data_IF_570985525496
#
_entry.id   IF_570985525496
#
_cell.length_a   1.000
_cell.length_b   1.000
_cell.length_c   1.000
_cell.angle_alpha   90.00
_cell.angle_beta   90.00
_cell.angle_gamma   90.00
#
_symmetry.space_group_name_H-M   'P 1'
#
loop_
_entity.id
_entity.type
_entity.pdbx_description
1 polymer ?
#
# COMPACT_ATOMS: atom_id res chain seq x y z
N UNK A 1 41.24 -32.36 0.61
CA UNK A 1 40.03 -32.87 0.72
C UNK A 1 39.35 -32.82 -1.16
N UNK A 2 38.85 -33.75 -1.10
CA UNK A 2 38.49 -34.05 -2.22
C UNK A 2 37.92 -33.10 -3.35
N UNK A 3 38.75 -33.18 -4.62
CA UNK A 3 38.04 -32.94 -6.30
C UNK A 3 37.24 -33.75 -6.86
N UNK A 4 35.91 -33.43 -6.70
CA UNK A 4 35.51 -34.23 -7.25
C UNK A 4 34.85 -33.23 -8.26
N UNK A 5 34.84 -34.08 -9.93
CA UNK A 5 35.39 -33.28 -11.26
C UNK A 5 33.82 -33.05 -11.63
N UNK A 6 33.72 -31.71 -11.86
CA UNK A 6 32.40 -31.91 -12.28
C UNK A 6 32.21 -31.61 -13.83
N UNK A 7 31.19 -32.28 -14.78
CA UNK A 7 30.90 -32.05 -15.90
C UNK A 7 30.71 -30.85 -16.50
N UNK A 8 30.74 -30.23 -17.44
CA UNK A 8 30.31 -28.72 -18.15
C UNK A 8 29.81 -28.82 -19.64
N UNK A 9 28.50 -28.42 -19.77
CA UNK A 9 27.33 -29.01 -20.72
C UNK A 9 27.53 -27.59 -21.17
N UNK A 10 27.68 -27.47 -22.86
CA UNK A 10 28.43 -26.96 -23.87
C UNK A 10 27.08 -25.92 -24.49
N UNK A 11 26.33 -25.03 -24.04
CA UNK A 11 25.94 -24.55 -24.93
C UNK A 11 26.19 -23.03 -26.26
N UNK A 12 25.97 -22.82 -27.61
CA UNK A 12 26.22 -21.91 -28.31
C UNK A 12 26.18 -20.76 -28.41
N UNK A 13 27.00 -20.00 -27.62
CA UNK A 13 27.41 -18.67 -27.66
C UNK A 13 29.01 -18.35 -27.88
N UNK A 14 29.52 -17.22 -28.76
CA UNK A 14 30.58 -16.83 -29.07
C UNK A 14 31.09 -16.41 -27.88
N UNK A 15 32.51 -16.61 -27.19
CA UNK A 15 33.54 -16.89 -26.16
C UNK A 15 34.71 -16.41 -26.61
N UNK A 16 35.17 -15.16 -25.76
CA UNK A 16 36.58 -14.36 -25.53
C UNK A 16 37.09 -15.34 -24.50
N UNK A 17 38.44 -16.30 -24.88
CA UNK A 17 38.77 -16.83 -23.99
C UNK A 17 39.59 -15.94 -23.02
N UNK A 18 40.10 -15.78 -21.68
CA UNK A 18 40.66 -15.36 -20.68
C UNK A 18 41.86 -16.84 -20.31
N UNK A 19 42.55 -16.84 -20.50
CA UNK A 19 43.61 -18.13 -20.58
C UNK A 19 43.93 -18.30 -19.24
N UNK A 20 43.80 -18.42 -18.46
CA UNK A 20 44.83 -18.04 -17.00
C UNK A 20 43.63 -18.92 -15.73
N UNK A 21 42.32 -19.23 -15.86
CA UNK A 21 41.55 -19.73 -15.06
C UNK A 21 40.87 -20.15 -15.26
N UNK A 22 40.84 -21.56 -14.89
CA UNK A 22 39.86 -22.66 -14.77
C UNK A 22 38.17 -22.44 -14.50
N UNK A 23 37.70 -21.28 -15.43
CA UNK A 23 36.17 -21.02 -15.19
C UNK A 23 35.97 -20.40 -16.30
N UNK A 24 34.95 -21.07 -16.92
CA UNK A 24 34.11 -20.63 -18.34
C UNK A 24 33.17 -20.08 -17.95
N UNK A 25 32.47 -19.26 -18.71
CA UNK A 25 31.54 -18.10 -17.95
C UNK A 25 30.45 -18.34 -19.46
N UNK A 26 29.36 -18.60 -19.06
CA UNK A 26 28.06 -18.43 -20.17
C UNK A 26 27.36 -16.83 -19.83
N UNK A 27 27.65 -16.17 -20.70
CA UNK A 27 26.63 -14.96 -20.86
C UNK A 27 24.92 -14.92 -21.43
N UNK A 28 24.41 -14.84 -20.93
CA UNK A 28 22.78 -14.23 -20.52
C UNK A 28 22.58 -12.77 -21.25
N UNK A 29 21.66 -12.53 -22.34
CA UNK A 29 21.08 -11.14 -22.20
C UNK A 29 20.32 -10.52 -21.12
N UNK A 30 20.55 -8.89 -20.93
CA UNK A 30 19.90 -8.51 -19.85
C UNK A 30 18.21 -8.77 -19.65
N UNK A 31 18.11 -9.07 -18.72
CA UNK A 31 17.27 -9.42 -17.79
C UNK A 31 16.61 -8.88 -16.69
N UNK A 32 15.19 -7.80 -16.54
CA UNK A 32 14.30 -7.57 -15.37
C UNK A 32 15.25 -7.83 -14.23
N UNK A 33 15.19 -7.74 -12.82
CA UNK A 33 15.56 -8.53 -11.70
C UNK A 33 14.71 -9.28 -11.33
N UNK A 34 13.29 -9.40 -11.27
CA UNK A 34 12.25 -10.34 -11.05
C UNK A 34 12.74 -10.96 -11.40
N UNK A 35 12.85 -11.50 -13.07
CA UNK A 35 13.30 -12.82 -13.19
C UNK A 35 14.68 -13.86 -12.67
N UNK A 36 15.73 -12.58 -12.54
CA UNK A 36 16.46 -13.22 -11.80
C UNK A 36 15.93 -13.94 -10.63
N UNK A 37 15.37 -14.07 -9.68
CA UNK A 37 14.89 -14.51 -8.68
C UNK A 37 14.75 -15.87 -9.04
N UNK A 38 14.17 -16.26 -10.05
CA UNK A 38 13.20 -17.87 -10.45
C UNK A 38 15.01 -18.80 -10.91
N UNK A 39 15.62 -18.17 -11.16
CA UNK A 39 16.86 -19.04 -11.01
C UNK A 39 17.37 -19.69 -9.62
N UNK A 40 17.09 -18.73 -8.55
CA UNK A 40 17.70 -19.19 -7.34
C UNK A 40 16.92 -20.53 -6.72
N UNK A 41 15.89 -20.67 -7.07
CA UNK A 41 14.94 -21.94 -6.55
C UNK A 41 15.01 -23.04 -7.72
N UNK A 42 15.98 -23.62 -7.57
CA UNK A 42 15.89 -25.36 -7.88
C UNK A 42 17.66 -25.84 -7.68
N UNK A 43 17.69 -26.59 -6.68
CA UNK A 43 19.22 -27.00 -6.87
C UNK A 43 20.84 -26.17 -6.43
N UNK A 44 20.90 -25.12 -6.53
CA UNK A 44 21.97 -24.10 -6.50
C UNK A 44 22.18 -23.79 -5.22
N UNK A 45 23.39 -24.06 -4.63
CA UNK A 45 24.36 -23.33 -3.89
C UNK A 45 24.73 -22.31 -4.26
N UNK A 46 24.86 -20.89 -3.13
CA UNK A 46 24.53 -19.49 -3.43
C UNK A 46 26.06 -19.41 -4.27
N UNK A 47 27.49 -19.94 -3.43
CA UNK A 47 28.63 -20.02 -3.72
C UNK A 47 29.45 -20.08 -5.42
N UNK A 48 28.01 -20.43 -5.78
CA UNK A 48 28.36 -20.48 -7.52
C UNK A 48 27.75 -19.70 -8.64
N UNK A 49 27.59 -17.99 -8.07
CA UNK A 49 26.97 -17.21 -9.05
C UNK A 49 27.80 -16.19 -8.51
N UNK A 50 28.62 -16.10 -9.74
CA UNK A 50 29.48 -14.25 -9.82
C UNK A 50 28.74 -13.31 -10.49
N UNK A 51 27.87 -12.38 -9.50
CA UNK A 51 27.17 -11.27 -9.93
C UNK A 51 28.13 -10.18 -10.63
N UNK A 52 29.58 -9.80 -10.53
CA UNK A 52 29.99 -9.43 -11.39
C UNK A 52 29.67 -8.98 -13.43
N UNK A 53 29.27 -10.14 -13.58
CA UNK A 53 29.32 -10.07 -14.86
C UNK A 53 27.96 -11.08 -14.87
N UNK A 54 27.40 -10.31 -16.10
CA UNK A 54 25.64 -11.48 -16.42
C UNK A 54 25.82 -12.48 -16.68
N UNK A 55 25.45 -13.54 -16.17
CA UNK A 55 26.41 -14.80 -15.69
C UNK A 55 25.57 -15.65 -14.43
N UNK A 56 25.14 -17.14 -14.79
CA UNK A 56 25.01 -18.13 -13.91
C UNK A 56 25.77 -19.28 -14.82
N UNK A 57 26.49 -19.92 -13.47
CA UNK A 57 26.80 -21.24 -13.18
C UNK A 57 26.20 -22.54 -12.76
N UNK A 58 25.59 -23.53 -13.85
CA UNK A 58 25.35 -24.76 -13.08
C UNK A 58 26.64 -25.44 -12.99
N UNK A 59 26.58 -25.70 -11.91
CA UNK A 59 27.73 -26.89 -11.26
C UNK A 59 26.75 -28.27 -10.97
N UNK A 60 26.74 -29.68 -11.49
CA UNK A 60 25.44 -30.83 -11.52
C UNK A 60 27.06 -32.02 -10.84
N UNK A 61 27.00 -32.52 -9.99
CA UNK A 61 27.38 -33.55 -9.30
C UNK A 61 27.55 -34.60 -10.34
N UNK A 62 29.14 -35.43 -10.50
CA UNK A 62 29.03 -36.50 -11.76
C UNK A 62 28.33 -37.38 -11.71
N UNK A 63 27.75 -37.69 -10.69
CA UNK A 63 26.36 -39.00 -10.90
C UNK A 63 25.03 -38.76 -10.07
N UNK A 64 24.62 -37.41 -10.20
CA UNK A 64 23.58 -36.51 -10.90
C UNK A 64 23.02 -36.95 -12.10
N UNK A 65 22.08 -37.67 -12.55
CA UNK A 65 21.14 -36.66 -13.80
C UNK A 65 20.59 -35.94 -13.52
N UNK A 66 20.87 -34.74 -14.55
CA UNK A 66 19.73 -33.50 -14.28
C UNK A 66 18.94 -33.84 -15.01
N UNK A 67 17.50 -33.04 -14.05
CA UNK A 67 16.05 -33.24 -13.95
C UNK A 67 15.95 -32.95 -15.16
N UNK A 68 15.10 -33.70 -16.19
CA UNK A 68 14.73 -32.70 -17.35
C UNK A 68 14.06 -31.92 -17.50
N UNK A 69 13.88 -31.23 -16.60
CA UNK A 69 13.47 -29.65 -16.69
C UNK A 69 14.31 -28.72 -16.74
N UNK A 70 16.01 -28.86 -15.77
CA UNK A 70 17.03 -28.06 -15.92
C UNK A 70 17.33 -28.18 -17.42
N UNK A 71 17.94 -29.54 -17.78
CA UNK A 71 18.24 -29.90 -19.16
C UNK A 71 16.66 -29.06 -20.26
N UNK A 72 15.95 -29.23 -20.33
CA UNK A 72 14.59 -28.48 -20.94
C UNK A 72 15.21 -26.79 -20.83
N UNK A 73 15.24 -26.10 -19.92
CA UNK A 73 15.32 -24.51 -19.69
C UNK A 73 16.85 -24.05 -20.25
N UNK A 74 18.05 -25.45 -20.21
CA UNK A 74 19.74 -25.04 -21.26
C UNK A 74 19.33 -25.42 -22.21
N UNK A 75 18.68 -26.41 -22.74
CA UNK A 75 18.52 -26.37 -24.03
C UNK A 75 17.25 -25.16 -25.09
N UNK A 76 16.23 -24.68 -24.14
CA UNK A 76 15.22 -23.80 -24.92
C UNK A 76 15.11 -22.81 -23.87
N UNK A 77 15.73 -21.51 -23.90
CA UNK A 77 15.83 -20.61 -23.00
C UNK A 77 14.36 -19.82 -23.53
N UNK A 78 13.92 -20.02 -24.85
CA UNK A 78 12.98 -19.53 -25.28
C UNK A 78 11.57 -20.11 -25.06
N UNK A 79 11.90 -21.87 -24.80
CA UNK A 79 10.59 -22.26 -24.41
C UNK A 79 9.96 -23.01 -23.56
N UNK A 80 10.72 -22.58 -22.61
CA UNK A 80 10.04 -22.84 -21.26
C UNK A 80 8.83 -22.09 -20.96
N UNK A 81 7.38 -23.20 -21.27
CA UNK A 81 6.25 -22.45 -20.65
C UNK A 81 5.90 -21.73 -21.55
N UNK A 82 4.38 -22.01 -22.17
CA UNK A 82 3.30 -21.12 -22.73
C UNK A 82 2.85 -19.91 -21.90
N UNK A 83 2.76 -18.60 -22.16
CA UNK A 83 2.02 -17.43 -21.69
C UNK A 83 1.26 -16.88 -20.72
N UNK A 84 1.07 -18.80 -20.00
CA UNK A 84 -0.03 -19.01 -18.84
C UNK A 84 -0.05 -19.72 -17.33
N UNK A 85 1.84 -19.79 -17.60
CA UNK A 85 1.81 -20.23 -16.61
C UNK A 85 3.07 -19.82 -15.69
N UNK A 86 3.46 -18.90 -16.08
CA UNK A 86 4.21 -17.66 -14.83
C UNK A 86 3.59 -17.39 -13.78
N UNK A 87 2.37 -17.73 -14.07
CA UNK A 87 1.10 -17.21 -12.84
C UNK A 87 0.95 -17.60 -11.36
N UNK A 88 1.47 -16.92 -10.26
CA UNK A 88 0.69 -17.24 -9.40
C UNK A 88 1.56 -17.93 -8.09
N UNK A 89 2.80 -17.97 -7.59
CA UNK A 89 3.23 -18.27 -6.58
C UNK A 89 3.04 -17.80 -5.19
N UNK A 90 2.21 -17.30 -4.73
CA UNK A 90 1.54 -16.94 -4.08
C UNK A 90 -0.15 -17.22 -3.98
N UNK A 91 -0.89 -17.92 -4.75
CA UNK A 91 -2.44 -18.17 -5.16
C UNK A 91 -2.93 -17.22 -5.18
N UNK A 92 -2.61 -15.68 -5.64
CA UNK A 92 -3.62 -14.46 -5.77
C UNK A 92 -4.32 -14.82 -7.10
N UNK A 93 -5.53 -13.98 -7.35
CA UNK A 93 -6.42 -14.48 -7.84
C UNK A 93 -5.80 -13.13 -9.69
N UNK A 94 -6.64 -13.45 -10.80
CA UNK A 94 -5.97 -12.92 -12.06
C UNK A 94 -6.44 -11.09 -11.19
N UNK A 95 -5.94 -10.39 -11.95
CA UNK A 95 -6.18 -8.72 -12.00
C UNK A 95 -7.36 -8.70 -11.84
N UNK A 96 -7.67 -9.03 -13.18
CA UNK A 96 -9.69 -8.57 -12.84
C UNK A 96 -10.09 -9.20 -12.10
N UNK A 97 -10.27 -10.36 -11.47
CA UNK A 97 -10.87 -11.19 -10.44
C UNK A 97 -10.59 -10.68 -9.05
N UNK A 98 -9.38 -9.72 -8.85
CA UNK A 98 -8.55 -9.35 -7.52
C UNK A 98 -9.49 -7.63 -7.89
N UNK A 99 -9.66 -7.18 -8.65
CA UNK A 99 -10.66 -6.05 -8.87
C UNK A 99 -12.08 -5.81 -8.42
N UNK A 100 -12.63 -7.24 -9.34
CA UNK A 100 -13.80 -7.60 -9.45
C UNK A 100 -14.31 -7.73 -7.52
N UNK A 101 -13.44 -8.62 -7.00
CA UNK A 101 -13.06 -9.30 -5.39
C UNK A 101 -12.97 -7.62 -4.69
N UNK A 102 -12.43 -6.82 -4.79
CA UNK A 102 -12.20 -5.63 -3.96
C UNK A 102 -13.41 -4.45 -4.28
N UNK A 103 -14.07 -4.69 -5.36
CA UNK A 103 -15.12 -3.72 -5.63
C UNK A 103 -16.37 -4.28 -5.03
N UNK A 104 -16.47 -5.73 -5.20
CA UNK A 104 -17.92 -6.21 -4.07
C UNK A 104 -17.84 -5.89 -3.18
N UNK A 105 -16.90 -5.65 -2.15
CA UNK A 105 -17.48 -5.08 -0.79
C UNK A 105 -17.45 -3.83 -0.51
N UNK A 106 -17.60 -2.73 -1.59
CA UNK A 106 -18.37 -1.56 -1.50
C UNK A 106 -19.31 -1.41 -2.10
N UNK A 107 -19.95 -2.94 -3.08
CA UNK A 107 -21.18 -2.68 -3.81
C UNK A 107 -21.68 -3.31 -2.10
N UNK A 108 -21.39 -4.30 -1.68
CA UNK A 108 -22.00 -4.71 -0.66
C UNK A 108 -22.35 -3.55 0.78
N UNK A 109 -21.07 -2.83 0.53
CA UNK A 109 -20.98 -1.53 1.15
C UNK A 109 -22.81 -0.89 1.14
N UNK A 110 -23.00 -0.38 0.20
CA UNK A 110 -23.63 0.10 -0.75
C UNK A 110 -24.90 -0.21 -0.45
N UNK A 111 -25.34 -1.60 -0.43
CA UNK A 111 -26.83 -2.44 -0.38
C UNK A 111 -27.39 -1.91 1.61
N UNK A 112 -26.03 -2.21 1.91
CA UNK A 112 -26.56 -2.78 3.19
C UNK A 112 -26.72 -1.27 4.02
N UNK A 113 -26.01 -0.24 3.37
CA UNK A 113 -26.26 1.16 3.77
C UNK A 113 -27.84 1.43 3.54
N UNK A 114 -28.02 1.57 2.81
CA UNK A 114 -29.74 1.73 2.09
C UNK A 114 -30.25 0.42 2.07
N UNK A 115 -29.84 -0.74 2.32
CA UNK A 115 -31.37 -1.46 3.18
C UNK A 115 -31.36 -0.84 4.46
N UNK A 116 -30.34 -0.76 5.31
CA UNK A 116 -30.87 -0.35 6.71
C UNK A 116 -31.36 1.08 6.74
N UNK A 117 -31.24 2.14 6.27
CA UNK A 117 -31.63 3.64 6.35
C UNK A 117 -33.03 3.42 5.51
N UNK A 118 -33.63 2.02 5.00
CA UNK A 118 -34.93 1.84 4.20
C UNK A 118 -36.18 1.45 5.24
N UNK A 119 -35.31 0.81 5.97
CA UNK A 119 -36.02 0.36 8.02
C UNK A 119 -36.06 1.19 8.68
N UNK A 120 -35.51 2.80 8.50
CA UNK A 120 -35.39 3.64 9.29
C UNK A 120 -34.70 3.20 10.61
N UNK A 121 -33.80 2.56 10.56
CA UNK A 121 -32.71 2.21 11.41
C UNK A 121 -31.56 3.14 11.79
N UNK A 122 -31.90 4.03 10.71
CA UNK A 122 -30.34 5.20 10.50
C UNK A 122 -31.28 6.86 11.76
N UNK A 123 -32.03 6.63 12.34
CA UNK A 123 -32.51 7.77 13.41
C UNK A 123 -31.28 8.12 14.23
N UNK A 124 -30.68 6.93 14.85
CA UNK A 124 -29.94 6.95 16.01
C UNK A 124 -28.44 6.93 15.82
N UNK A 125 -27.65 8.20 15.87
CA UNK A 125 -25.78 8.08 15.55
C UNK A 125 -25.51 6.91 15.79
N UNK A 126 -25.97 5.96 16.55
CA UNK A 126 -24.54 5.05 17.15
C UNK A 126 -25.10 3.87 16.03
N UNK A 127 -26.21 3.99 15.88
CA UNK A 127 -26.87 2.42 14.89
C UNK A 127 -26.52 2.90 13.49
N UNK A 128 -26.16 4.43 12.94
CA UNK A 128 -25.24 4.54 11.95
C UNK A 128 -23.94 4.10 11.84
N UNK A 129 -23.32 4.84 13.22
CA UNK A 129 -22.01 4.32 12.85
C UNK A 129 -21.55 2.82 13.22
N UNK A 130 -22.37 1.70 13.98
CA UNK A 130 -22.54 0.43 13.60
C UNK A 130 -22.68 0.10 12.68
N UNK A 131 -23.75 0.56 11.58
CA UNK A 131 -23.71 0.08 10.51
C UNK A 131 -22.72 0.35 9.25
N UNK A 132 -21.90 1.56 9.60
CA UNK A 132 -20.50 2.14 8.81
C UNK A 132 -19.72 1.17 9.72
N UNK A 133 -19.27 0.60 10.74
CA UNK A 133 -18.40 -0.61 11.26
C UNK A 133 -19.02 -1.58 10.60
N UNK A 134 -20.11 -2.20 10.65
CA UNK A 134 -20.22 -3.34 9.86
C UNK A 134 -20.15 -2.97 8.18
N UNK A 135 -20.45 -2.12 7.42
CA UNK A 135 -19.81 -1.75 5.96
C UNK A 135 -18.11 -1.57 5.88
N UNK A 136 -17.78 -1.58 6.22
CA UNK A 136 -16.13 -1.09 6.17
C UNK A 136 -15.66 -2.64 6.41
N UNK A 137 -16.08 -3.33 7.78
CA UNK A 137 -16.07 -4.88 7.84
C UNK A 137 -16.31 -5.77 6.50
N UNK A 138 -16.80 -5.30 5.29
CA UNK A 138 -17.52 -5.98 4.95
C UNK A 138 -16.37 -5.97 3.04
N UNK A 139 -15.71 -4.64 3.24
CA UNK A 139 -14.57 -4.77 2.29
C UNK A 139 -13.87 -5.43 2.12
N UNK A 140 -13.45 -6.41 3.64
CA UNK A 140 -12.64 -7.92 3.19
C UNK A 140 -13.59 -9.26 2.59
N UNK A 141 -14.80 -8.81 2.53
CA UNK A 141 -15.42 -10.05 2.19
C UNK A 141 -14.90 -10.86 0.50
N UNK A 142 -14.73 -10.06 -0.19
CA UNK A 142 -14.24 -11.01 -1.53
C UNK A 142 -12.77 -11.24 -1.59
N UNK A 143 -11.66 -10.78 -0.84
CA UNK A 143 -10.84 -10.92 -0.30
C UNK A 143 -10.90 -12.27 0.75
N UNK A 144 -11.48 -12.28 1.36
CA UNK A 144 -11.23 -13.49 2.43
C UNK A 144 -12.36 -14.65 1.53
N UNK A 145 -13.10 -14.16 1.00
CA UNK A 145 -13.80 -15.85 0.34
C UNK A 145 -12.66 -16.16 -0.29
N UNK A 146 -12.01 -15.80 -1.22
CA UNK A 146 -10.96 -15.92 -2.55
C UNK A 146 -10.03 -16.52 -1.40
N UNK A 147 -9.24 -16.15 -0.78
CA UNK A 147 -8.49 -16.51 0.44
C UNK A 147 -8.90 -18.09 0.44
N UNK A 148 -9.88 -17.96 1.31
CA UNK A 148 -10.34 -19.31 1.86
C UNK A 148 -10.99 -20.73 0.68
N UNK A 149 -11.60 -19.99 -0.04
CA UNK A 149 -11.93 -20.80 -1.06
C UNK A 149 -10.50 -21.86 -1.95
N UNK A 150 -9.27 -20.52 -2.01
CA UNK A 150 -8.40 -21.57 -2.74
C UNK A 150 -7.16 -21.88 -1.70
N UNK A 151 -7.53 -21.81 -0.36
CA UNK A 151 -6.60 -21.69 0.91
C UNK A 151 -5.37 -21.41 0.05
N UNK A 152 -5.29 -20.14 -0.05
CA UNK A 152 -4.41 -19.06 0.07
C UNK A 152 -3.55 -18.93 1.23
N UNK A 153 -2.41 -18.41 0.96
CA UNK A 153 -2.23 -17.93 2.85
C UNK A 153 -2.54 -16.15 2.96
N UNK A 154 -3.21 -15.81 3.90
CA UNK A 154 -3.89 -14.97 4.31
C UNK A 154 -2.17 -13.55 4.59
N UNK A 155 -1.53 -14.15 5.05
CA UNK A 155 -0.28 -13.30 5.44
C UNK A 155 0.82 -12.48 4.14
N UNK A 156 0.49 -13.61 3.25
CA UNK A 156 1.42 -13.20 2.07
C UNK A 156 -0.07 -12.50 1.40
N UNK A 157 -1.23 -13.29 1.19
CA UNK A 157 -2.07 -12.10 0.22
C UNK A 157 -2.67 -10.65 0.89
N UNK A 158 -2.26 -10.82 2.08
CA UNK A 158 -2.60 -9.40 2.55
C UNK A 158 -1.24 -8.35 3.16
N UNK A 159 0.30 -9.08 2.68
CA UNK A 159 0.97 -8.07 2.98
C UNK A 159 0.88 -8.09 4.83
N UNK A 160 0.58 -9.02 5.53
CA UNK A 160 0.76 -8.94 6.89
C UNK A 160 1.98 -9.58 7.57
N UNK A 161 3.31 -9.42 6.61
CA UNK A 161 4.34 -10.01 7.18
C UNK A 161 5.28 -8.82 8.06
N UNK A 162 5.27 -8.88 9.33
CA UNK A 162 6.25 -8.34 9.85
C UNK A 162 7.90 -8.36 9.95
N UNK A 163 8.47 -7.25 10.54
CA UNK A 163 9.69 -7.75 10.46
C UNK A 163 10.32 -6.88 9.19
N UNK A 164 9.83 -6.50 7.94
CA UNK A 164 9.91 -6.04 6.40
C UNK A 164 10.21 -4.43 6.75
N UNK A 165 9.31 -3.64 8.10
CA UNK A 165 9.54 -2.44 8.31
C UNK A 165 9.87 -1.43 9.29
N UNK A 166 10.58 -0.61 8.98
CA UNK A 166 12.11 -0.10 9.95
C UNK A 166 10.80 1.02 10.63
N UNK A 167 11.36 1.78 12.18
CA UNK A 167 11.19 2.38 12.71
C UNK A 167 11.41 3.63 11.68
N UNK A 168 12.16 3.91 10.78
CA UNK A 168 11.90 4.76 10.00
C UNK A 168 10.48 4.85 9.14
N UNK A 169 10.54 3.97 8.70
CA UNK A 169 9.04 3.67 7.95
C UNK A 169 7.74 4.58 8.29
N UNK A 170 7.69 3.98 9.53
CA UNK A 170 6.10 4.56 10.35
C UNK A 170 6.86 6.16 10.64
N UNK A 171 8.33 6.59 11.12
CA UNK A 171 8.19 8.09 11.76
C UNK A 171 8.29 9.04 10.38
N UNK A 172 8.89 8.53 9.04
CA UNK A 172 9.06 9.76 7.77
C UNK A 172 7.71 9.65 7.55
N UNK A 173 6.80 8.17 7.11
CA UNK A 173 5.62 8.76 6.83
C UNK A 173 4.29 9.11 7.49
N UNK A 174 4.80 9.09 9.00
CA UNK A 174 4.11 9.69 9.97
C UNK A 174 4.02 11.35 9.82
N UNK A 175 5.41 11.65 9.98
CA UNK A 175 5.93 13.09 9.73
C UNK A 175 5.19 13.66 8.54
N UNK A 176 5.30 13.21 7.12
CA UNK A 176 5.13 14.03 6.13
C UNK A 176 3.38 13.72 6.12
N UNK A 177 2.71 12.57 6.54
CA UNK A 177 1.23 12.67 7.21
C UNK A 177 1.00 13.87 7.31
N UNK A 178 1.84 13.91 8.47
CA UNK A 178 1.21 15.20 9.88
C UNK A 178 1.66 16.43 9.44
N UNK A 179 2.12 17.18 8.36
CA UNK A 179 2.77 17.98 7.80
C UNK A 179 1.72 18.69 6.66
N UNK A 180 1.44 17.64 5.91
CA UNK A 180 0.83 17.04 4.73
C UNK A 180 -0.85 17.68 5.05
N UNK A 181 -1.35 16.90 6.41
CA UNK A 181 -2.49 17.30 7.24
C UNK A 181 -2.44 18.97 7.76
N UNK A 182 -1.95 19.59 8.12
CA UNK A 182 -1.43 20.29 8.71
C UNK A 182 -1.85 22.20 7.47
N UNK A 183 -0.97 21.66 6.40
CA UNK A 183 -1.26 22.53 5.30
C UNK A 183 -2.72 22.24 4.57
N UNK A 184 -3.32 21.66 4.85
CA UNK A 184 -4.78 20.75 3.93
C UNK A 184 -5.88 21.99 5.42
N UNK A 185 -5.55 21.58 6.32
CA UNK A 185 -5.88 22.48 7.94
C UNK A 185 -5.91 23.85 7.39
N UNK A 186 -4.73 24.57 7.19
CA UNK A 186 -4.91 25.97 7.24
C UNK A 186 -5.59 26.26 5.98
N UNK A 187 -5.29 24.91 4.67
CA UNK A 187 -5.95 26.11 3.60
C UNK A 187 -7.65 25.93 4.04
N UNK A 188 -8.24 25.33 4.85
CA UNK A 188 -9.93 24.97 4.84
C UNK A 188 -10.21 26.08 5.94
N UNK A 189 -9.42 26.49 6.98
CA UNK A 189 -9.90 27.56 7.60
C UNK A 189 -9.24 28.79 7.44
N UNK A 190 -8.77 28.95 5.98
CA UNK A 190 -8.65 29.70 4.98
C UNK A 190 -10.10 30.40 4.44
N UNK A 191 -10.12 28.84 3.53
CA UNK A 191 -11.17 28.95 2.54
C UNK A 191 -12.88 29.40 3.58
N UNK A 192 -13.12 28.80 4.97
CA UNK A 192 -14.05 28.96 5.91
C UNK A 192 -13.65 30.67 6.28
N UNK A 193 -13.02 31.16 6.21
CA UNK A 193 -12.82 32.87 6.50
C UNK A 193 -13.42 33.91 5.33
N UNK A 194 -13.07 33.08 4.49
CA UNK A 194 -13.55 34.00 3.60
C UNK A 194 -14.85 33.68 2.66
N UNK A 195 -15.54 32.43 3.32
CA UNK A 195 -17.44 32.19 2.86
C UNK A 195 -17.72 33.20 3.90
N UNK A 196 -17.12 33.13 5.18
CA UNK A 196 -18.35 33.75 6.64
C UNK A 196 -18.34 35.36 6.64
N UNK A 197 -17.65 35.85 5.75
CA UNK A 197 -17.96 37.31 5.27
C UNK A 197 -18.79 37.94 4.30
N UNK A 198 -19.50 36.59 3.21
CA UNK A 198 -20.39 36.57 2.81
C UNK A 198 -21.62 36.34 3.79
N UNK A 199 -21.93 35.92 4.20
CA UNK A 199 -22.67 35.13 5.19
C UNK A 199 -22.95 36.40 6.36
N UNK A 200 -22.38 37.05 7.43
CA UNK A 200 -22.02 37.72 8.33
C UNK A 200 -22.71 39.33 7.78
N UNK A 201 -23.03 40.03 6.76
CA UNK A 201 -23.98 40.86 5.96
C UNK A 201 -25.65 40.67 6.15
N UNK A 202 -25.64 39.61 6.48
CA UNK A 202 -27.22 39.08 6.82
C UNK A 202 -27.64 37.68 7.71
N UNK A 203 -27.79 38.66 8.92
CA UNK A 203 -28.69 37.90 10.15
C UNK A 203 -28.50 37.82 11.41
N UNK A 204 -29.20 38.44 12.24
CA UNK A 204 -29.24 38.91 13.94
C UNK A 204 -29.10 36.73 14.76
N UNK A 205 -28.43 37.45 15.54
CA UNK A 205 -28.26 36.23 17.12
C UNK A 205 -29.35 35.75 17.12
N UNK A 206 -29.75 35.02 17.03
CA UNK A 206 -30.37 34.26 18.45
C UNK A 206 -30.32 32.62 19.53
N UNK A 207 -29.13 33.17 20.69
CA UNK A 207 -29.15 32.12 21.24
C UNK A 207 -30.43 31.46 21.92
N UNK A 208 -30.61 29.76 21.95
CA UNK A 208 -31.31 29.55 22.99
C UNK A 208 -30.72 28.45 23.34
N UNK A 209 -29.47 27.87 24.42
CA UNK A 209 -29.06 26.77 24.97
C UNK A 209 -30.48 26.51 26.14
N UNK A 210 -30.89 25.27 26.16
CA UNK A 210 -31.64 24.51 27.17
C UNK A 210 -30.97 23.02 27.51
N UNK A 211 -30.30 22.85 28.75
CA UNK A 211 -29.68 21.73 29.40
C UNK A 211 -30.93 20.13 29.11
N UNK A 212 -29.97 19.14 28.59
CA UNK A 212 -30.07 18.16 28.95
C UNK A 212 -28.59 17.24 29.35
N UNK A 213 -27.78 17.46 30.57
CA UNK A 213 -26.97 16.49 30.60
C UNK A 213 -26.28 15.59 31.13
N UNK A 214 -27.43 14.44 31.93
CA UNK A 214 -26.80 13.14 32.17
C UNK A 214 -27.06 11.96 31.28
N UNK A 215 -27.82 11.94 30.57
CA UNK A 215 -28.03 10.64 29.45
C UNK A 215 -28.00 11.31 28.17
N UNK A 216 -26.97 12.80 28.19
CA UNK A 216 -27.15 12.77 26.99
C UNK A 216 -24.74 12.75 27.18
N UNK A 217 -24.07 12.70 28.14
CA UNK A 217 -23.11 12.03 28.25
C UNK A 217 -22.52 10.58 28.34
N UNK A 218 -23.55 9.81 28.36
CA UNK A 218 -23.12 8.23 28.50
C UNK A 218 -23.36 8.30 27.12
N UNK A 219 -24.50 8.79 26.54
CA UNK A 219 -24.74 8.37 24.57
C UNK A 219 -23.61 9.31 23.87
N UNK A 220 -22.80 10.28 24.28
CA UNK A 220 -21.95 11.01 23.62
C UNK A 220 -20.47 10.17 24.27
N UNK A 221 -20.46 9.77 24.78
CA UNK A 221 -19.13 8.71 25.16
C UNK A 221 -18.85 7.52 24.49
N UNK A 222 -20.53 7.28 23.84
CA UNK A 222 -20.24 5.87 23.05
C UNK A 222 -20.48 6.36 21.74
N UNK A 223 -21.22 7.28 21.67
CA UNK A 223 -21.33 7.50 20.31
C UNK A 223 -19.41 8.35 20.04
N UNK A 224 -18.62 9.13 20.69
CA UNK A 224 -17.53 9.42 20.69
C UNK A 224 -16.40 7.60 20.07
N UNK A 225 -16.45 7.18 21.16
CA UNK A 225 -16.12 5.72 21.25
C UNK A 225 -16.47 5.11 19.51
N UNK A 226 -17.48 5.10 19.20
CA UNK A 226 -18.03 4.37 17.67
C UNK A 226 -17.31 5.43 16.51
N UNK A 227 -17.43 6.74 17.17
CA UNK A 227 -17.24 7.63 15.75
C UNK A 227 -15.93 7.40 15.27
N UNK A 228 -14.75 7.35 16.09
CA UNK A 228 -13.67 6.71 16.69
C UNK A 228 -12.88 5.83 15.94
N UNK A 229 -13.76 4.41 16.51
CA UNK A 229 -13.55 3.07 15.59
C UNK A 229 -14.02 3.71 13.86
N UNK A 230 -15.23 3.85 13.69
CA UNK A 230 -15.68 4.00 12.29
C UNK A 230 -15.20 4.94 11.29
N UNK A 231 -14.26 5.92 12.09
CA UNK A 231 -13.45 6.79 11.12
C UNK A 231 -12.11 7.02 11.50
N UNK A 232 -11.73 6.32 12.50
CA UNK A 232 -10.10 6.33 12.57
C UNK A 232 -9.29 4.90 12.43
N UNK A 233 -9.87 3.87 13.34
CA UNK A 233 -9.16 2.33 13.38
C UNK A 233 -9.68 1.74 11.76
N UNK A 234 -10.70 1.76 11.95
CA UNK A 234 -11.68 0.70 11.35
C UNK A 234 -11.03 0.49 9.64
N UNK A 235 -11.39 2.16 9.26
CA UNK A 235 -11.06 2.12 7.99
C UNK A 235 -9.52 2.42 7.80
N UNK A 236 -8.60 2.89 8.62
CA UNK A 236 -7.03 3.01 8.33
C UNK A 236 -6.51 1.68 8.55
N UNK A 237 -7.61 0.23 9.03
CA UNK A 237 -6.44 -1.03 8.73
C UNK A 237 -7.41 -1.37 7.43
N UNK A 238 -8.41 -1.33 7.24
CA UNK A 238 -9.62 -2.44 6.40
C UNK A 238 -9.32 -2.06 5.15
N UNK A 239 -9.21 -0.75 4.84
CA UNK A 239 -8.93 -0.44 3.05
C UNK A 239 -7.24 -0.50 2.84
N UNK A 240 -6.58 -0.59 3.91
CA UNK A 240 -4.93 -0.39 3.81
C UNK A 240 -5.15 -2.40 3.19
N UNK A 241 -5.16 -3.25 4.13
CA UNK A 241 -5.73 -4.30 3.95
C UNK A 241 -6.16 -4.98 2.57
N UNK A 242 -7.34 -4.02 2.06
CA UNK A 242 -8.21 -3.96 0.56
C UNK A 242 -7.29 -3.68 -0.60
N UNK A 243 -6.69 -2.27 -0.23
CA UNK A 243 -6.01 -1.80 -1.32
C UNK A 243 -4.33 -2.29 -1.61
N UNK A 244 -3.73 -2.06 -0.43
CA UNK A 244 -2.63 -2.87 -0.51
C UNK A 244 -2.13 -3.96 -0.15
N UNK A 245 -2.67 -4.54 0.69
CA UNK A 245 -2.75 -6.12 0.27
C UNK A 245 -2.79 -6.75 -0.40
N UNK A 246 -4.18 -6.59 -1.06
CA UNK A 246 -4.78 -7.45 -1.92
C UNK A 246 -4.69 -7.04 -3.16
N UNK A 247 -5.72 -5.75 -3.49
CA UNK A 247 -6.03 -5.14 -4.72
C UNK A 247 -4.37 -4.73 -5.50
N UNK A 248 -3.61 -3.98 -5.02
CA UNK A 248 -2.50 -3.81 -5.68
C UNK A 248 -1.58 -4.89 -5.81
N UNK A 249 -1.63 -5.56 -4.91
CA UNK A 249 -0.85 -6.88 -4.78
C UNK A 249 -0.87 -7.90 -5.84
N UNK A 250 -2.51 -7.79 -6.49
CA UNK A 250 -2.73 -8.48 -7.77
C UNK A 250 -2.64 -7.61 -9.00
N UNK A 251 -2.31 -6.44 -8.70
CA UNK A 251 -1.85 -5.30 -9.92
C UNK A 251 -0.87 -5.92 -10.50
N UNK A 252 0.23 -6.09 -9.56
CA UNK A 252 1.53 -6.28 -9.55
C UNK A 252 2.12 -7.37 -10.28
N UNK A 253 1.10 -8.52 -9.98
CA UNK A 253 1.22 -9.65 -11.18
C UNK A 253 1.61 -9.65 -12.72
N UNK A 254 0.82 -8.56 -12.55
CA UNK A 254 0.36 -8.23 -14.52
C UNK A 254 1.44 -6.88 -14.95
N UNK A 255 1.23 -6.06 -13.82
CA UNK A 255 1.78 -4.58 -14.20
C UNK A 255 2.80 -4.30 -13.02
N UNK A 256 4.27 -3.10 -13.73
CA UNK A 256 4.84 -2.93 -12.98
C UNK A 256 4.28 -2.51 -11.64
N UNK A 257 5.01 -2.33 -10.59
CA UNK A 257 5.12 -1.81 -9.37
C UNK A 257 4.37 -0.22 -9.25
N UNK A 258 5.17 0.50 -10.21
CA UNK A 258 4.61 1.91 -10.33
C UNK A 258 3.26 1.79 -10.77
N UNK A 259 2.58 1.41 -11.73
CA UNK A 259 1.60 1.30 -12.44
C UNK A 259 0.37 0.53 -11.47
N UNK A 260 0.86 -0.43 -11.10
CA UNK A 260 -0.25 -1.12 -9.43
C UNK A 260 -0.78 0.10 -8.51
N UNK A 261 0.51 0.68 -7.96
CA UNK A 261 0.10 1.68 -7.10
C UNK A 261 -0.96 2.87 -7.97
N UNK A 262 -0.32 3.34 -9.33
CA UNK A 262 -1.28 4.59 -9.60
C UNK A 262 -2.87 4.44 -10.03
N UNK A 263 -2.34 2.83 -10.15
CA UNK A 263 -4.09 2.19 -10.58
C UNK A 263 -5.02 1.82 -9.50
N UNK A 264 -4.19 1.14 -8.61
CA UNK A 264 -5.18 0.87 -7.10
C UNK A 264 -5.54 2.20 -6.67
N UNK A 265 -4.87 3.66 -6.44
CA UNK A 265 -5.11 4.80 -5.86
C UNK A 265 -5.70 5.57 -6.49
N UNK A 266 -5.58 5.17 -8.10
CA UNK A 266 -6.91 5.72 -8.41
C UNK A 266 -8.65 5.35 -8.53
N UNK A 267 -8.12 3.96 -7.99
CA UNK A 267 -9.89 3.18 -7.78
C UNK A 267 -10.33 3.51 -6.50
N UNK A 268 -8.98 3.66 -5.63
CA UNK A 268 -9.29 3.83 -4.61
C UNK A 268 -9.89 5.18 -4.17
N UNK A 269 -9.59 6.46 -4.69
CA UNK A 269 -9.96 7.81 -4.60
C UNK A 269 -11.42 7.41 -4.93
N UNK A 270 -11.90 7.01 -6.66
CA UNK A 270 -12.58 6.56 -7.12
C UNK A 270 -14.43 6.00 -6.26
N UNK A 271 -14.07 4.97 -5.64
CA UNK A 271 -14.52 4.47 -4.47
C UNK A 271 -15.68 5.08 -3.58
N UNK A 272 -14.62 6.37 -3.24
CA UNK A 272 -15.17 7.68 -2.34
C UNK A 272 -16.34 7.88 -2.32
N UNK A 273 -16.77 8.44 -3.88
CA UNK A 273 -17.73 9.05 -4.45
C UNK A 273 -17.95 10.50 -4.31
N UNK A 274 -16.84 11.13 -3.97
CA UNK A 274 -16.47 12.72 -3.86
C UNK A 274 -15.58 13.16 -4.76
N UNK A 275 -16.34 13.43 -6.16
CA UNK A 275 -15.53 14.18 -7.20
C UNK A 275 -15.36 15.03 -6.75
N UNK A 276 -15.51 16.44 -5.58
CA UNK A 276 -14.59 16.85 -5.71
C UNK A 276 -13.47 16.79 -6.04
N UNK A 277 -12.87 18.06 -6.75
CA UNK A 277 -11.38 18.07 -7.13
C UNK A 277 -10.59 17.92 -6.12
N UNK A 278 -10.72 18.56 -5.11
CA UNK A 278 -10.00 19.15 -3.67
C UNK A 278 -10.13 17.13 -3.42
N UNK A 279 -11.14 16.92 -3.03
CA UNK A 279 -11.91 15.29 -2.25
C UNK A 279 -11.10 14.16 -3.17
N UNK A 280 -11.25 14.34 -4.58
CA UNK A 280 -10.82 13.21 -4.88
C UNK A 280 -8.67 13.44 -5.24
N UNK A 281 -8.48 14.59 -5.82
CA UNK A 281 -7.11 14.42 -5.47
C UNK A 281 -6.73 13.94 -4.12
N UNK A 282 -6.68 14.65 -3.15
CA UNK A 282 -6.76 14.55 -2.20
C UNK A 282 -6.22 13.22 -1.73
N UNK A 283 -7.29 11.90 -2.04
CA UNK A 283 -7.47 10.68 -1.72
C UNK A 283 -6.56 9.92 -2.71
N UNK A 284 -6.63 10.36 -3.68
CA UNK A 284 -5.66 10.01 -4.46
C UNK A 284 -3.93 9.88 -4.27
N UNK A 285 -4.08 11.23 -4.14
CA UNK A 285 -2.20 11.60 -3.38
C UNK A 285 -1.73 10.94 -2.44
N UNK A 286 -3.16 10.78 -1.32
CA UNK A 286 -2.65 9.45 -0.11
C UNK A 286 -2.21 8.33 -0.20
N UNK A 287 -3.52 7.83 -1.51
CA UNK A 287 -3.67 6.48 -1.66
C UNK A 287 -2.29 6.30 -2.56
N UNK A 288 -1.53 7.03 -3.26
CA UNK A 288 -0.18 7.20 -3.89
C UNK A 288 0.92 6.67 -3.02
N UNK A 289 0.71 7.29 -1.92
CA UNK A 289 1.50 7.69 -0.89
C UNK A 289 1.59 6.42 -0.12
N UNK A 290 0.32 5.87 0.18
CA UNK A 290 0.54 4.95 1.17
C UNK A 290 0.25 3.90 0.74
N UNK A 291 0.50 3.87 -0.78
CA UNK A 291 0.91 1.89 -1.68
C UNK A 291 2.31 2.00 -2.26
N UNK A 292 2.98 3.24 -2.17
CA UNK A 292 4.07 3.94 -2.07
C UNK A 292 4.85 2.62 -1.22
N UNK A 293 4.16 3.17 0.45
CA UNK A 293 4.81 2.74 1.32
C UNK A 293 4.63 1.15 1.87
N UNK A 294 3.85 0.42 1.31
CA UNK A 294 3.47 -0.38 1.31
C UNK A 294 4.02 -1.59 0.35
N UNK A 295 4.15 -1.35 -0.98
CA UNK A 295 5.08 -1.88 -1.70
C UNK A 295 6.47 -2.01 -1.53
N UNK A 296 7.02 -0.54 -0.50
CA UNK A 296 8.32 -0.64 -0.44
C UNK A 296 9.03 -1.52 1.12
N UNK A 297 7.83 -1.62 1.57
CA UNK A 297 7.84 -2.45 2.90
C UNK A 297 7.80 -3.81 3.02
N UNK A 298 6.61 -4.44 1.85
CA UNK A 298 6.01 -5.66 1.72
C UNK A 298 5.00 -5.75 2.68
N UNK A 299 4.39 -4.82 3.35
CA UNK A 299 3.68 -4.47 4.76
C UNK A 299 2.82 -3.53 4.73
N UNK A 300 1.61 -4.16 4.94
CA UNK A 300 0.23 -3.00 5.26
C UNK A 300 0.60 -2.25 6.37
N UNK A 301 1.49 -3.02 7.56
CA UNK A 301 1.53 -1.79 8.96
C UNK A 301 1.80 -0.25 8.78
N UNK A 302 2.90 -0.28 8.14
CA UNK A 302 3.29 0.88 8.44
C UNK A 302 2.01 1.79 7.47
N UNK A 303 1.73 1.47 6.43
CA UNK A 303 1.05 2.30 5.26
C UNK A 303 -0.56 2.46 6.46
N UNK A 304 -1.44 1.76 7.10
CA UNK A 304 -2.17 1.46 8.20
C UNK A 304 -2.16 2.70 9.33
N UNK A 305 -0.89 2.60 9.76
CA UNK A 305 -0.33 3.48 10.96
C UNK A 305 -0.68 4.87 10.17
N UNK A 306 0.20 5.18 9.18
CA UNK A 306 -0.08 6.36 8.62
C UNK A 306 -1.49 7.03 7.86
N UNK A 307 -2.54 5.60 7.72
CA UNK A 307 -3.28 6.33 7.47
C UNK A 307 -4.41 6.40 8.78
N UNK A 308 -4.31 5.87 9.26
CA UNK A 308 -4.82 5.50 11.00
C UNK A 308 -4.81 7.13 11.32
N UNK A 309 -3.31 7.55 11.58
CA UNK A 309 -3.28 8.92 11.41
C UNK A 309 -3.21 9.95 10.85
N UNK A 310 -3.53 10.00 9.47
CA UNK A 310 -4.62 10.72 8.65
C UNK A 310 -5.72 11.15 9.38
N UNK A 311 -6.58 9.83 9.48
CA UNK A 311 -7.92 10.28 10.10
C UNK A 311 -7.75 10.40 11.46
N UNK A 312 -7.40 10.32 12.14
CA UNK A 312 -7.27 10.86 13.60
C UNK A 312 -6.72 12.30 13.43
N UNK A 313 -5.96 12.65 12.43
CA UNK A 313 -6.10 14.42 12.59
C UNK A 313 -7.21 15.31 11.53
N UNK A 314 -8.24 14.37 10.60
CA UNK A 314 -9.79 14.59 10.06
C UNK A 314 -10.20 14.65 11.43
N UNK A 315 -10.17 13.49 12.23
CA UNK A 315 -11.31 12.99 13.49
C UNK A 315 -11.07 14.49 14.34
N UNK A 316 -10.04 14.67 14.94
CA UNK A 316 -9.76 16.07 16.02
C UNK A 316 -10.03 17.16 15.10
N UNK A 317 -9.75 17.40 14.08
CA UNK A 317 -10.42 18.67 13.02
C UNK A 317 -11.76 18.76 13.45
N UNK A 318 -12.49 17.53 12.97
CA UNK A 318 -13.76 17.85 13.13
C UNK A 318 -14.29 18.62 14.79
N UNK A 319 -14.05 18.28 15.64
CA UNK A 319 -14.62 18.14 17.19
C UNK A 319 -14.11 19.96 17.60
N UNK A 320 -12.50 20.22 16.69
CA UNK A 320 -12.20 21.58 16.99
C UNK A 320 -12.57 22.91 16.19
N UNK A 321 -13.25 22.41 15.02
CA UNK A 321 -13.20 23.54 14.32
C UNK A 321 -13.48 24.93 14.52
N UNK A 322 -14.61 25.22 14.97
CA UNK A 322 -15.20 26.15 15.33
C UNK A 322 -14.39 27.12 16.43
N UNK A 323 -13.92 26.26 17.05
CA UNK A 323 -12.42 26.80 17.96
C UNK A 323 -11.46 27.19 17.36
N UNK A 324 -10.63 26.57 16.14
CA UNK A 324 -9.95 27.20 15.49
C UNK A 324 -9.64 28.24 14.51
N UNK A 325 -11.35 28.24 14.36
CA UNK A 325 -11.76 29.17 12.68
C UNK A 325 -11.84 30.66 13.52
N UNK A 326 -12.23 30.53 15.04
CA UNK A 326 -12.07 32.17 15.83
C UNK A 326 -11.32 32.47 16.33
N UNK A 327 -10.31 31.66 16.60
CA UNK A 327 -8.76 32.04 17.39
C UNK A 327 -7.85 32.44 16.16
N UNK A 328 -7.49 31.32 15.21
CA UNK A 328 -6.36 31.92 13.89
C UNK A 328 -7.01 32.91 13.22
N UNK A 329 -6.02 34.47 13.22
CA UNK A 329 -6.40 35.82 12.73
C UNK A 329 -5.89 34.91 10.95
N UNK A 330 -6.67 35.38 10.43
CA UNK A 330 -6.70 35.10 8.82
C UNK A 330 -4.81 35.58 8.40
N UNK A 331 -4.43 36.82 8.91
CA UNK A 331 -3.29 37.35 8.26
C UNK A 331 -2.17 36.30 8.63
N UNK A 332 -2.35 35.78 9.94
CA UNK A 332 -1.83 34.45 10.08
C UNK A 332 -1.67 32.95 9.58
N UNK A 333 -2.53 32.67 8.77
CA UNK A 333 -3.23 31.79 7.78
C UNK A 333 -1.89 31.48 6.59
N UNK A 334 -1.47 32.68 6.00
CA UNK A 334 -0.60 32.34 4.93
C UNK A 334 0.70 32.06 5.19
N UNK A 335 1.30 32.79 5.91
CA UNK A 335 3.05 32.35 6.25
C UNK A 335 2.71 31.05 6.90
N UNK A 336 1.41 30.43 7.58
CA UNK A 336 1.62 28.72 8.29
C UNK A 336 1.36 28.04 7.19
N UNK A 337 0.84 28.30 6.30
CA UNK A 337 0.47 27.46 4.60
C UNK A 337 1.73 27.71 4.26
N UNK A 338 2.65 28.67 3.79
CA UNK A 338 3.89 28.18 3.36
C UNK A 338 5.04 27.76 4.67
N UNK A 339 4.69 28.02 5.38
CA UNK A 339 6.00 27.14 6.28
C UNK A 339 5.56 25.55 6.22
N UNK A 340 4.50 25.40 6.32
CA UNK A 340 3.79 24.08 6.11
C UNK A 340 4.66 23.29 4.71
N UNK A 341 4.04 24.02 3.81
CA UNK A 341 4.32 23.57 2.34
C UNK A 341 5.95 23.33 2.67
N UNK A 342 6.92 24.08 2.81
CA UNK A 342 8.64 24.12 3.01
C UNK A 342 8.74 22.55 3.43
N UNK A 343 8.34 22.82 4.87
CA UNK A 343 8.43 21.31 5.61
C UNK A 343 8.07 20.52 5.10
N UNK A 344 6.24 20.18 4.06
CA UNK A 344 6.16 19.27 3.42
C UNK A 344 7.16 18.60 2.15
N UNK A 345 7.78 19.81 1.53
CA UNK A 345 8.38 19.36 0.34
C UNK A 345 10.33 19.27 1.20
N UNK A 346 10.20 19.50 2.02
CA UNK A 346 11.43 19.15 2.92
C UNK A 346 11.21 17.47 3.15
N UNK A 347 10.62 17.08 3.83
CA UNK A 347 10.16 15.82 4.12
C UNK A 347 9.82 14.48 2.95
N UNK A 348 8.83 15.20 1.60
CA UNK A 348 9.34 14.85 0.65
C UNK A 348 10.40 14.61 -0.12
N UNK A 349 11.16 15.56 0.01
CA UNK A 349 13.07 15.75 -0.35
C UNK A 349 13.79 14.61 0.70
N UNK A 350 13.61 14.36 1.71
CA UNK A 350 14.48 13.51 2.60
C UNK A 350 13.84 11.87 2.64
N UNK A 351 12.54 11.88 2.35
CA UNK A 351 11.45 10.70 1.77
C UNK A 351 11.75 9.87 0.78
N UNK A 352 12.76 10.48 -0.12
CA UNK A 352 13.31 10.49 -1.53
C UNK A 352 14.25 9.92 -1.28
N UNK A 353 15.19 10.52 -0.31
CA UNK A 353 16.54 9.83 -0.47
C UNK A 353 16.71 8.77 0.62
N UNK A 354 15.70 8.73 1.54
CA UNK A 354 15.65 7.46 2.55
C UNK A 354 15.10 6.10 1.44
N UNK A 355 14.10 6.49 0.94
CA UNK A 355 13.55 5.43 0.01
C UNK A 355 14.96 4.68 -1.48
N UNK A 356 15.28 5.80 -1.85
CA UNK A 356 17.36 5.15 -2.65
C UNK A 356 17.86 4.48 -1.76
N UNK A 357 18.32 5.00 -0.20
CA UNK A 357 18.89 3.87 0.39
C UNK A 357 18.63 2.73 1.17
N UNK A 358 17.23 2.82 1.18
CA UNK A 358 16.50 1.20 1.99
C UNK A 358 16.32 0.47 0.64
N UNK A 359 16.79 0.73 -0.90
CA UNK A 359 16.80 -0.08 -2.00
C UNK A 359 17.88 -0.77 -2.17
N UNK A 360 19.08 0.35 -1.93
CA UNK A 360 20.09 0.08 -2.06
C UNK A 360 20.64 -0.95 -0.94
N UNK A 361 20.52 -0.67 0.31
CA UNK A 361 20.81 -1.96 1.64
C UNK A 361 20.35 -3.33 1.51
N UNK A 362 18.80 -3.41 0.86
CA UNK A 362 18.17 -4.46 0.21
C UNK A 362 19.03 -5.37 -0.66
N UNK A 363 19.50 -4.24 -2.14
CA UNK A 363 20.35 -5.17 -2.84
C UNK A 363 21.66 -5.36 -2.15
N UNK A 364 22.44 -4.91 -1.47
CA UNK A 364 23.43 -5.03 -0.69
C UNK A 364 22.94 -6.47 -0.04
N UNK A 365 22.38 -6.55 1.09
CA UNK A 365 21.75 -8.17 1.53
C UNK A 365 21.79 -9.10 0.91
N UNK A 366 21.09 -8.99 -0.55
CA UNK A 366 21.33 -10.33 -1.32
C UNK A 366 22.47 -10.09 -2.16
N UNK A 367 23.35 -9.54 -1.67
CA UNK A 367 24.98 -9.88 -2.51
C UNK A 367 25.78 -10.07 -1.37
N UNK A 368 25.51 -10.43 -0.03
CA UNK A 368 26.87 -10.94 1.05
C UNK A 368 26.18 -12.39 1.64
N UNK A 369 25.06 -12.76 0.74
CA UNK A 369 24.65 -14.09 1.30
C UNK A 369 24.08 -15.00 -0.24
#
# INVERSE_FOLDING_TARGET
>A
MNKEAYEVYRCRGEFKKDLDSEKFVVGLPKMPVSEKRDLYVEGLQRDMIDESQNVVVILVPPNSEPSNQALDLLNNPNQSSGSTERQNEFGLPSTETGLFLTLIGFVIIFVISNFFQSLNLTGDPNQQLLISLIGTAMLLSGPMFYIRKHNVNVKACLRLQKGQSTKSDYLYGSLLTFFTQIVILLWYLWKISTQNKEDNDNVDDNDNSNNLSDENQNTSLITDLLSFLSVVIIPGILEELTFRGFFQKTLEQKYSIRKSILISSFIFSFVHFDFSIFGFFYRFAFGFFYGSIASKTDSCYPSSFCHMMNNMMLFIFSYTHDYWNEKISRSMIFPLIFISIIITCLLIYVIRIWFKRSIRLQRNSLMEH
#
